data_IF_257243500331
#
_entry.id   IF_257243500331
#
_cell.length_a   1.000
_cell.length_b   1.000
_cell.length_c   1.000
_cell.angle_alpha   90.00
_cell.angle_beta   90.00
_cell.angle_gamma   90.00
#
_symmetry.space_group_name_H-M   'P 1'
#
loop_
_entity.id
_entity.type
_entity.pdbx_description
1 polymer ?
#
# COMPACT_ATOMS: atom_id res chain seq x y z
N UNK A 1 -11.31 -11.72 13.76
CA UNK A 1 -9.64 -11.73 14.24
C UNK A 1 -9.33 -10.60 12.81
N UNK A 2 -9.49 -9.60 13.06
CA UNK A 2 -9.38 -8.61 11.50
C UNK A 2 -7.75 -8.40 11.55
N UNK A 3 -6.47 -9.05 10.91
CA UNK A 3 -5.34 -8.40 10.78
C UNK A 3 -5.25 -6.91 10.11
N UNK A 4 -5.75 -5.72 10.23
CA UNK A 4 -4.55 -4.66 9.56
C UNK A 4 -3.16 -4.90 9.69
N UNK A 5 -2.89 -5.60 8.56
CA UNK A 5 -1.01 -5.31 8.36
C UNK A 5 -0.94 -3.98 7.44
N UNK A 6 -1.21 -3.21 8.62
CA UNK A 6 -0.28 -1.67 7.90
C UNK A 6 0.83 -2.23 8.05
N UNK A 7 1.64 -3.10 7.01
CA UNK A 7 3.07 -2.66 6.80
C UNK A 7 4.00 -1.38 7.32
N UNK A 8 4.23 -0.74 8.90
CA UNK A 8 4.63 0.47 8.52
C UNK A 8 5.92 0.29 8.05
N UNK A 9 6.24 0.53 7.04
CA UNK A 9 7.83 0.59 6.44
C UNK A 9 8.33 1.40 7.35
N UNK A 10 9.45 1.12 7.98
CA UNK A 10 10.65 1.91 9.06
C UNK A 10 11.48 1.95 8.19
N UNK A 11 11.72 3.46 7.92
CA UNK A 11 13.18 3.61 7.96
C UNK A 11 13.88 3.72 9.20
N UNK A 12 15.11 3.17 9.25
CA UNK A 12 16.03 3.06 10.15
C UNK A 12 17.16 3.97 10.08
N UNK A 13 17.78 4.46 11.24
CA UNK A 13 18.68 5.44 11.04
C UNK A 13 20.39 5.46 9.67
N UNK A 14 20.59 4.38 9.82
CA UNK A 14 21.39 3.80 8.80
C UNK A 14 21.04 4.31 7.38
N UNK A 15 19.50 3.55 6.88
CA UNK A 15 19.65 4.03 5.67
C UNK A 15 19.31 5.89 5.35
N UNK A 16 18.69 6.42 6.22
CA UNK A 16 18.97 7.51 6.41
C UNK A 16 20.20 8.72 6.38
N UNK A 17 20.88 7.70 6.99
CA UNK A 17 22.64 7.93 6.86
C UNK A 17 23.24 8.16 5.50
N UNK A 18 22.67 6.96 4.94
CA UNK A 18 23.20 6.37 3.21
C UNK A 18 22.19 7.39 2.55
N UNK A 19 21.06 7.46 2.21
CA UNK A 19 20.40 8.25 1.63
C UNK A 19 20.93 9.84 1.49
N UNK A 20 21.15 10.41 2.72
CA UNK A 20 22.07 11.34 2.23
C UNK A 20 23.40 12.03 2.08
N UNK A 21 23.79 10.58 2.28
CA UNK A 21 25.53 10.67 1.95
C UNK A 21 25.20 10.52 0.06
N UNK A 22 24.19 9.28 -0.33
CA UNK A 22 24.25 9.14 -1.79
C UNK A 22 23.57 10.45 -2.52
N UNK A 23 22.44 11.80 -1.59
CA UNK A 23 22.59 12.64 -2.50
C UNK A 23 23.46 13.96 -2.57
N UNK A 24 24.52 13.52 -1.06
CA UNK A 24 25.38 14.47 -1.32
C UNK A 24 26.44 14.13 -2.29
N UNK A 25 26.47 13.06 -2.32
CA UNK A 25 27.51 12.41 -3.54
C UNK A 25 27.10 12.71 -5.17
N UNK A 26 25.89 13.23 -5.46
CA UNK A 26 25.05 13.35 -6.64
C UNK A 26 25.53 14.81 -6.86
N UNK A 27 24.86 15.56 -6.34
CA UNK A 27 24.80 16.97 -6.03
C UNK A 27 25.71 17.95 -5.47
N UNK A 28 27.16 17.92 -6.08
CA UNK A 28 28.28 18.20 -5.54
C UNK A 28 28.20 19.86 -5.24
N UNK A 29 27.47 20.16 -3.93
CA UNK A 29 27.15 21.41 -3.31
C UNK A 29 26.51 21.28 -1.93
N UNK A 30 25.69 20.40 -2.08
CA UNK A 30 25.13 19.77 -0.99
C UNK A 30 25.61 19.44 0.40
N UNK A 31 25.47 18.98 1.25
CA UNK A 31 25.64 18.52 2.26
C UNK A 31 24.90 17.32 3.21
N UNK A 32 25.62 16.51 3.31
CA UNK A 32 24.56 15.18 4.13
C UNK A 32 23.72 15.84 5.78
N UNK A 33 24.77 16.50 6.22
CA UNK A 33 23.81 17.11 6.93
C UNK A 33 23.10 18.02 6.74
N UNK A 34 22.53 18.54 5.80
CA UNK A 34 21.29 19.21 5.05
C UNK A 34 20.26 18.48 5.53
N UNK A 35 20.73 16.87 5.02
CA UNK A 35 19.77 15.78 4.89
C UNK A 35 18.77 15.27 5.83
N UNK A 36 19.87 14.90 6.87
CA UNK A 36 19.85 14.00 7.79
C UNK A 36 20.85 14.28 8.72
N UNK A 37 20.59 14.55 9.90
CA UNK A 37 21.51 14.48 11.37
C UNK A 37 20.98 13.71 12.26
N UNK A 38 21.34 12.66 12.40
CA UNK A 38 21.00 11.49 13.37
C UNK A 38 20.83 12.78 15.29
N UNK A 39 19.73 11.50 15.81
CA UNK A 39 19.85 11.98 17.18
C UNK A 39 21.57 11.65 18.27
N UNK A 40 21.65 12.83 19.01
CA UNK A 40 22.77 12.73 19.84
C UNK A 40 21.85 12.69 21.19
N UNK A 41 22.72 12.15 22.04
CA UNK A 41 22.90 11.45 23.30
C UNK A 41 23.11 13.13 24.05
N UNK A 42 22.67 13.37 25.14
CA UNK A 42 23.57 14.04 26.24
C UNK A 42 24.41 13.97 26.64
N UNK A 43 25.95 15.00 26.19
CA UNK A 43 27.19 14.55 26.43
C UNK A 43 27.48 16.09 27.55
N UNK A 44 27.76 15.52 28.53
CA UNK A 44 28.62 17.19 29.16
C UNK A 44 27.92 18.38 29.29
N UNK A 45 26.39 18.20 29.91
CA UNK A 45 25.61 19.45 30.09
C UNK A 45 24.68 19.88 29.05
N UNK A 46 25.01 19.20 27.93
CA UNK A 46 24.17 19.74 26.61
C UNK A 46 22.93 18.68 26.56
N UNK A 47 21.92 19.84 26.56
CA UNK A 47 20.88 18.72 25.97
C UNK A 47 20.51 18.12 24.67
N UNK A 48 19.60 16.76 25.02
CA UNK A 48 19.53 16.10 24.02
C UNK A 48 19.15 16.70 22.53
N UNK A 49 19.48 16.41 21.51
CA UNK A 49 19.10 16.68 19.95
C UNK A 49 18.67 16.08 19.45
N UNK A 50 17.48 16.25 18.92
CA UNK A 50 16.43 15.05 18.28
C UNK A 50 17.00 14.95 16.93
N UNK A 51 16.49 13.89 16.25
CA UNK A 51 17.54 13.60 14.43
C UNK A 51 16.29 14.65 13.91
N UNK A 52 17.08 16.03 13.21
CA UNK A 52 16.45 16.86 11.64
C UNK A 52 17.23 16.45 10.69
N UNK A 53 16.61 17.44 9.84
CA UNK A 53 17.10 17.62 8.09
C UNK A 53 16.37 17.35 7.11
N UNK A 54 16.25 17.63 5.95
CA UNK A 54 15.69 17.06 5.15
C UNK A 54 14.49 16.32 5.16
N UNK A 55 15.21 14.88 4.87
CA UNK A 55 15.03 13.69 4.73
C UNK A 55 13.62 13.48 6.15
N UNK A 56 14.11 13.47 7.59
CA UNK A 56 13.49 13.13 8.71
C UNK A 56 12.60 14.19 8.56
N UNK A 57 12.20 15.38 8.10
CA UNK A 57 10.85 16.01 8.06
C UNK A 57 9.90 15.47 7.09
N UNK A 58 10.64 15.38 6.25
CA UNK A 58 9.62 14.66 4.94
C UNK A 58 9.02 12.87 5.81
N UNK A 59 9.35 12.32 6.08
CA UNK A 59 9.30 10.94 6.84
C UNK A 59 8.42 11.01 7.77
N UNK A 60 8.69 11.91 8.63
CA UNK A 60 7.95 12.09 9.63
C UNK A 60 6.57 12.80 9.46
N UNK A 61 6.35 13.96 8.38
CA UNK A 61 4.96 14.68 7.70
C UNK A 61 4.42 13.53 7.14
N UNK A 62 4.87 12.77 6.04
CA UNK A 62 4.52 11.84 5.49
C UNK A 62 3.37 10.61 6.60
N UNK A 63 4.81 10.06 7.75
CA UNK A 63 3.75 9.36 8.69
C UNK A 63 2.98 9.77 9.60
N UNK A 64 2.93 10.91 9.92
CA UNK A 64 1.84 11.84 10.43
C UNK A 64 0.62 11.84 9.71
N UNK A 65 0.65 12.33 8.29
CA UNK A 65 -0.44 12.16 7.16
C UNK A 65 -0.87 10.90 6.77
N UNK A 66 -0.35 9.56 7.05
CA UNK A 66 -0.70 8.27 6.77
C UNK A 66 -1.08 7.88 8.22
N UNK A 67 -1.25 8.69 9.16
CA UNK A 67 -1.51 8.12 10.15
C UNK A 67 -2.93 8.78 10.65
N UNK A 68 -3.17 10.20 9.79
CA UNK A 68 -4.89 10.55 10.08
C UNK A 68 -5.50 9.98 8.94
N UNK A 69 -4.74 9.39 7.91
CA UNK A 69 -5.70 8.71 6.97
C UNK A 69 -6.54 7.37 7.29
N UNK A 70 -5.13 6.48 7.82
CA UNK A 70 -5.74 5.40 7.92
C UNK A 70 -6.63 5.16 9.59
N UNK A 71 -6.78 6.68 10.60
CA UNK A 71 -7.61 7.07 11.87
C UNK A 71 -8.65 7.00 11.47
N UNK A 72 -9.03 8.19 9.70
CA UNK A 72 -10.40 8.06 9.13
C UNK A 72 -10.95 7.39 8.67
N UNK A 73 -10.21 6.35 8.02
CA UNK A 73 -10.58 4.96 7.73
C UNK A 73 -11.11 4.18 8.26
N UNK A 74 -10.42 3.88 9.25
CA UNK A 74 -10.79 3.76 10.89
C UNK A 74 -12.55 4.08 11.58
N UNK A 75 -12.56 4.83 11.66
CA UNK A 75 -13.83 5.79 11.89
C UNK A 75 -15.09 6.00 10.67
N UNK A 76 -14.55 5.48 9.79
CA UNK A 76 -15.83 5.25 8.83
C UNK A 76 -15.94 3.24 8.61
N UNK A 77 -15.00 2.63 8.65
CA UNK A 77 -15.45 1.16 9.13
C UNK A 77 -16.24 0.87 10.09
N UNK A 78 -16.50 1.97 11.09
CA UNK A 78 -17.69 1.58 12.48
C UNK A 78 -18.98 2.08 11.89
N UNK A 79 -19.07 3.17 10.56
CA UNK A 79 -20.35 3.73 10.59
C UNK A 79 -20.94 2.30 9.64
N UNK A 80 -20.33 2.02 8.33
CA UNK A 80 -21.05 1.16 7.47
C UNK A 80 -21.22 -0.37 7.77
N UNK A 81 -21.61 -0.86 8.94
CA UNK A 81 -22.61 -2.91 9.03
C UNK A 81 -23.80 -2.25 8.44
N UNK A 82 -23.95 -2.54 7.38
CA UNK A 82 -25.43 -2.97 6.91
C UNK A 82 -25.57 -4.27 7.39
N UNK A 83 -25.76 -4.52 8.48
CA UNK A 83 -26.77 -6.43 8.85
C UNK A 83 -27.80 -6.66 7.26
N UNK A 84 -27.15 -7.41 6.39
CA UNK A 84 -27.69 -8.29 5.60
C UNK A 84 -26.98 -9.44 5.08
N UNK A 85 -27.92 -10.88 5.64
CA UNK A 85 -27.47 -11.75 5.98
C UNK A 85 -27.62 -12.33 3.63
N UNK A 86 -27.49 -11.78 3.03
CA UNK A 86 -27.84 -12.05 1.39
C UNK A 86 -26.45 -11.85 0.77
N UNK A 87 -25.77 -10.73 0.96
CA UNK A 87 -24.37 -10.64 0.32
C UNK A 87 -23.21 -11.57 -0.15
N UNK A 88 -23.41 -12.54 0.59
CA UNK A 88 -22.41 -13.61 0.40
C UNK A 88 -22.95 -14.86 -0.98
N UNK A 89 -23.84 -14.98 -1.00
CA UNK A 89 -24.36 -15.75 -2.39
C UNK A 89 -24.37 -15.23 -3.64
N UNK A 90 -24.23 -14.10 -3.68
CA UNK A 90 -24.18 -12.93 -5.08
C UNK A 90 -22.90 -13.01 -5.22
N UNK A 91 -22.26 -12.31 -4.15
CA UNK A 91 -20.57 -12.16 -4.47
C UNK A 91 -19.45 -13.30 -5.05
N UNK A 92 -20.16 -15.06 -4.50
CA UNK A 92 -19.60 -16.13 -4.65
C UNK A 92 -19.97 -16.32 -6.07
N UNK A 93 -21.02 -15.92 -6.79
CA UNK A 93 -21.52 -16.27 -7.84
C UNK A 93 -21.19 -15.63 -9.21
N UNK A 94 -20.36 -14.15 -8.48
CA UNK A 94 -19.87 -13.37 -9.45
C UNK A 94 -18.22 -13.47 -9.48
N UNK A 95 -17.72 -14.44 -8.64
CA UNK A 95 -16.58 -14.68 -8.74
C UNK A 95 -16.11 -15.88 -9.43
N UNK A 96 -17.26 -16.68 -9.31
CA UNK A 96 -17.53 -17.91 -10.28
C UNK A 96 -17.36 -17.98 -11.50
N UNK A 97 -18.14 -16.64 -12.09
CA UNK A 97 -18.16 -16.32 -13.18
C UNK A 97 -17.25 -16.13 -13.72
N UNK A 98 -16.53 -15.08 -13.17
CA UNK A 98 -14.80 -14.73 -13.15
C UNK A 98 -13.87 -15.71 -13.37
N UNK A 99 -13.54 -16.93 -13.05
CA UNK A 99 -13.06 -17.75 -12.90
C UNK A 99 -13.14 -18.40 -14.69
N UNK A 100 -14.00 -18.26 -14.95
CA UNK A 100 -14.14 -18.76 -16.18
C UNK A 100 -14.71 -17.86 -17.69
N UNK A 101 -15.15 -16.79 -16.98
CA UNK A 101 -15.62 -15.79 -18.00
C UNK A 101 -14.24 -14.88 -18.50
N UNK A 102 -14.24 -15.14 -20.07
CA UNK A 102 -13.53 -14.61 -21.25
C UNK A 102 -14.08 -13.46 -22.17
N UNK A 103 -15.74 -13.20 -21.96
CA UNK A 103 -16.69 -12.38 -22.54
C UNK A 103 -17.57 -12.08 -21.73
N UNK A 104 -18.52 -11.64 -21.63
CA UNK A 104 -18.46 -9.76 -22.54
C UNK A 104 -17.68 -9.26 -21.44
N UNK A 105 -17.09 -7.48 -21.87
CA UNK A 105 -16.04 -7.23 -21.12
C UNK A 105 -17.06 -6.28 -20.16
N UNK A 106 -17.84 -5.85 -20.92
CA UNK A 106 -18.62 -4.66 -19.07
C UNK A 106 -19.18 -5.36 -18.44
N UNK A 107 -19.48 -6.61 -19.00
CA UNK A 107 -19.92 -7.78 -17.33
C UNK A 107 -19.15 -8.27 -16.60
N UNK A 108 -17.60 -8.59 -17.43
CA UNK A 108 -16.42 -8.51 -16.75
C UNK A 108 -16.31 -7.83 -15.59
N UNK A 109 -15.93 -6.44 -16.10
CA UNK A 109 -15.35 -5.39 -15.62
C UNK A 109 -16.17 -4.73 -14.04
N UNK A 110 -17.82 -4.68 -14.60
CA UNK A 110 -18.73 -4.99 -13.53
C UNK A 110 -18.78 -5.91 -12.15
N UNK A 111 -18.58 -7.14 -12.32
CA UNK A 111 -18.31 -8.35 -11.71
C UNK A 111 -16.75 -8.08 -10.88
N UNK A 112 -15.62 -7.67 -11.71
CA UNK A 112 -14.05 -7.25 -11.42
C UNK A 112 -14.35 -6.56 -10.34
N UNK A 113 -15.06 -5.38 -10.50
CA UNK A 113 -15.35 -4.11 -9.68
C UNK A 113 -15.54 -4.47 -7.83
N UNK A 114 -17.41 -5.13 -8.60
CA UNK A 114 -17.75 -5.59 -7.30
C UNK A 114 -17.21 -6.78 -6.14
N UNK A 115 -16.36 -7.41 -6.82
CA UNK A 115 -15.24 -8.88 -5.99
C UNK A 115 -13.82 -8.28 -5.83
N UNK A 116 -13.77 -6.85 -5.84
CA UNK A 116 -12.60 -6.78 -5.50
C UNK A 116 -11.87 -6.85 -4.01
N UNK A 117 -12.71 -6.32 -2.86
CA UNK A 117 -12.52 -6.74 -1.69
C UNK A 117 -12.45 -8.08 -1.39
N UNK A 118 -13.06 -9.03 -1.95
CA UNK A 118 -12.78 -10.49 -1.93
C UNK A 118 -11.76 -11.41 -2.65
N UNK A 119 -10.87 -10.93 -3.71
CA UNK A 119 -10.05 -11.17 -4.41
C UNK A 119 -8.67 -10.29 -3.74
N UNK A 120 -8.47 -8.73 -3.11
CA UNK A 120 -8.06 -8.51 -2.49
C UNK A 120 -7.47 -9.27 -1.28
N UNK A 121 -8.44 -9.74 -0.48
CA UNK A 121 -8.04 -10.26 0.63
C UNK A 121 -7.44 -11.82 0.38
N UNK A 122 -7.93 -12.57 -0.83
CA UNK A 122 -7.12 -13.95 -1.49
C UNK A 122 -5.53 -13.80 -2.32
N UNK A 123 -6.13 -12.51 -2.89
CA UNK A 123 -3.85 -12.53 -3.77
C UNK A 123 -3.45 -11.85 -2.80
N UNK A 124 -3.11 -11.68 -1.69
CA UNK A 124 -1.93 -11.58 0.02
C UNK A 124 -1.78 -12.95 0.06
N UNK A 125 -2.60 -13.89 -0.32
CA UNK A 125 -1.45 -15.63 -0.11
C UNK A 125 -1.81 -16.21 -1.49
N UNK A 126 -1.24 -15.27 -2.46
CA UNK A 126 -1.34 -16.11 -4.29
C UNK A 126 -0.11 -15.24 -4.83
N UNK A 127 0.88 -16.02 -5.33
CA UNK A 127 1.84 -16.11 -6.41
C UNK A 127 0.82 -15.30 -7.62
N UNK A 128 1.84 -14.57 -8.41
CA UNK A 128 1.11 -13.94 -9.86
C UNK A 128 0.57 -15.10 -10.64
N UNK A 129 1.53 -16.10 -10.89
CA UNK A 129 1.00 -17.04 -11.98
C UNK A 129 -0.03 -17.46 -11.36
N UNK A 130 -0.51 -17.97 -9.92
CA UNK A 130 -1.59 -18.32 -9.93
C UNK A 130 -2.80 -17.82 -10.33
N UNK A 131 -3.20 -16.39 -9.92
CA UNK A 131 -3.81 -15.49 -10.14
C UNK A 131 -4.03 -15.38 -11.65
N UNK A 132 -3.54 -15.31 -12.75
CA UNK A 132 -3.34 -15.55 -14.03
C UNK A 132 -4.48 -17.12 -14.22
N UNK A 133 -3.64 -17.87 -13.74
CA UNK A 133 -4.64 -19.40 -14.13
C UNK A 133 -5.87 -19.25 -13.48
N UNK A 134 -6.26 -18.64 -12.29
CA UNK A 134 -7.94 -18.64 -11.46
C UNK A 134 -8.40 -17.91 -12.61
N UNK A 135 -7.73 -16.69 -12.76
CA UNK A 135 -8.94 -15.30 -13.68
C UNK A 135 -8.25 -15.11 -15.17
N UNK A 136 -9.24 -16.08 -16.32
CA UNK A 136 -8.26 -15.82 -17.60
C UNK A 136 -8.74 -14.91 -18.55
N UNK A 137 -9.83 -14.20 -17.82
CA UNK A 137 -10.44 -12.71 -18.60
C UNK A 137 -8.90 -11.64 -18.71
N UNK A 138 -8.06 -12.29 -17.23
CA UNK A 138 -6.42 -11.50 -17.05
C UNK A 138 -5.31 -11.23 -18.20
N UNK A 139 -5.65 -12.96 -19.05
CA UNK A 139 -4.35 -12.67 -20.22
C UNK A 139 -4.94 -12.63 -21.67
N UNK A 140 -6.40 -11.54 -21.13
CA UNK A 140 -6.39 -11.09 -22.14
C UNK A 140 -6.28 -9.69 -23.16
N UNK A 141 -6.40 -9.12 -23.83
CA UNK A 141 -6.06 -7.98 -24.84
C UNK A 141 -6.32 -6.46 -23.88
N UNK A 142 -7.63 -6.66 -22.77
CA UNK A 142 -8.49 -5.75 -22.12
C UNK A 142 -7.86 -6.12 -20.40
N UNK A 143 -6.87 -6.83 -20.31
CA UNK A 143 -6.30 -7.42 -19.12
C UNK A 143 -5.82 -6.69 -17.79
N UNK A 144 -4.82 -5.61 -19.17
CA UNK A 144 -4.31 -4.91 -18.35
C UNK A 144 -5.17 -3.36 -17.69
N UNK A 145 -6.32 -3.27 -18.61
CA UNK A 145 -7.41 -2.72 -17.42
C UNK A 145 -7.69 -2.88 -16.57
N UNK A 146 -8.22 -4.56 -16.27
CA UNK A 146 -8.97 -5.04 -15.12
C UNK A 146 -7.59 -4.94 -14.37
N UNK A 147 -6.62 -4.95 -14.48
CA UNK A 147 -5.24 -4.53 -13.49
C UNK A 147 -4.93 -3.39 -13.30
N UNK A 148 -5.12 -2.40 -14.05
CA UNK A 148 -5.10 -1.09 -13.91
C UNK A 148 -6.24 -0.49 -13.20
N UNK A 149 -7.38 -1.13 -12.63
CA UNK A 149 -8.61 -0.84 -11.69
C UNK A 149 -7.82 -1.65 -10.39
N UNK A 150 -7.19 -2.41 -10.29
CA UNK A 150 -6.90 -2.79 -9.37
C UNK A 150 -5.28 -1.99 -8.60
N UNK A 151 -5.46 -0.65 -8.22
CA UNK A 151 -4.88 0.16 -7.48
C UNK A 151 -4.34 -1.31 -6.13
N UNK A 152 -3.42 -2.11 -6.43
CA UNK A 152 -2.35 -2.71 -5.49
C UNK A 152 -2.54 -4.56 -5.75
N UNK A 153 -1.51 -5.09 -6.24
CA UNK A 153 -1.39 -6.35 -5.53
C UNK A 153 0.59 -6.24 -5.64
N UNK A 154 1.19 -5.22 -6.29
CA UNK A 154 2.47 -5.07 -6.14
C UNK A 154 2.86 -3.43 -5.68
N UNK A 155 3.30 -3.37 -4.64
CA UNK A 155 3.68 -2.10 -4.33
C UNK A 155 5.10 -1.47 -4.99
N UNK A 156 4.58 -0.87 -6.52
CA UNK A 156 5.53 -0.49 -7.02
C UNK A 156 5.16 0.50 -8.34
N UNK A 157 6.01 1.66 -7.88
CA UNK A 157 5.37 2.82 -8.44
C UNK A 157 4.29 4.01 -7.11
#
# INVERSE_FOLDING_TARGET
MFFSITVYFRINTLQFVRAAKEIAELFPGESEHTYYIPYSSSKKGLRRQPARGKLWSRYINLKAALRLVNAANADVEQENVPSTSNTSYDEEEKIAFLKVAVEPFDKILSYWEDTYLIRQRKCKSYELEDIYKEFPCLSLHYGITLVSIIKICFGFF
#
